data_IF_573298998916
#
_entry.id   IF_573298998916
#
_cell.length_a   1.000
_cell.length_b   1.000
_cell.length_c   1.000
_cell.angle_alpha   90.00
_cell.angle_beta   90.00
_cell.angle_gamma   90.00
#
_symmetry.space_group_name_H-M   'P 1'
#
loop_
_entity.id
_entity.type
_entity.pdbx_description
1 polymer ?
#
# COMPACT_ATOMS: atom_id res chain seq x y z
N UNK A 1 19.11 -6.99 0.31
CA UNK A 1 17.55 -6.22 0.05
C UNK A 1 17.33 -5.74 -0.87
N UNK A 2 16.71 -6.12 -2.25
CA UNK A 2 15.54 -5.91 -3.27
C UNK A 2 15.26 -5.25 -2.77
N UNK A 3 15.01 -3.70 -2.41
CA UNK A 3 14.23 -2.60 -2.62
C UNK A 3 12.80 -2.95 -3.81
N UNK A 4 11.82 -4.18 -3.34
CA UNK A 4 10.88 -4.07 -4.69
C UNK A 4 9.98 -2.51 -4.59
N UNK A 5 10.02 -2.04 -5.97
CA UNK A 5 9.04 -1.17 -5.91
C UNK A 5 7.38 -1.92 -5.23
N UNK A 6 7.06 -1.29 -4.33
CA UNK A 6 5.29 -1.75 -4.09
C UNK A 6 4.36 -1.34 -5.04
N UNK A 7 4.82 0.02 -6.13
CA UNK A 7 3.89 -0.03 -6.79
C UNK A 7 3.70 -0.65 -7.92
N UNK A 8 4.86 -1.16 -8.62
CA UNK A 8 5.09 -1.96 -9.81
C UNK A 8 4.39 -2.88 -9.24
N UNK A 9 4.56 -3.89 -7.99
CA UNK A 9 3.94 -5.30 -7.63
C UNK A 9 2.18 -4.85 -7.62
N UNK A 10 2.09 -3.44 -6.89
CA UNK A 10 0.57 -3.67 -7.08
C UNK A 10 0.10 -4.03 -8.46
N UNK A 11 0.23 -3.00 -9.67
CA UNK A 11 0.16 -3.03 -10.97
C UNK A 11 0.58 -4.39 -11.23
N UNK A 12 1.17 -5.24 -11.32
CA UNK A 12 1.46 -6.22 -11.61
C UNK A 12 0.34 -7.25 -11.46
N UNK A 13 -0.06 -7.35 -9.82
CA UNK A 13 -0.92 -8.14 -9.43
C UNK A 13 -2.40 -7.63 -9.68
N UNK A 14 -2.95 -6.26 -9.99
CA UNK A 14 -4.12 -5.76 -10.59
C UNK A 14 -4.18 -6.30 -11.77
N UNK A 15 -3.25 -6.21 -12.85
CA UNK A 15 -3.27 -6.63 -13.86
C UNK A 15 -3.51 -8.38 -14.07
N UNK A 16 -2.58 -9.10 -13.39
CA UNK A 16 -3.16 -10.63 -13.19
C UNK A 16 -4.44 -11.15 -12.88
N UNK A 17 -5.35 -10.21 -11.56
CA UNK A 17 -6.87 -10.22 -11.27
C UNK A 17 -7.50 -9.81 -12.19
N UNK A 18 -7.36 -9.03 -13.23
CA UNK A 18 -8.39 -8.08 -14.11
C UNK A 18 -9.10 -7.27 -12.92
N UNK A 19 -8.08 -6.60 -12.23
CA UNK A 19 -8.86 -5.31 -11.10
C UNK A 19 -8.02 -4.09 -11.74
N UNK A 20 -9.32 -3.17 -11.22
CA UNK A 20 -8.46 -2.29 -11.10
C UNK A 20 -8.06 -1.05 -10.23
N UNK A 21 -7.37 -0.66 -9.93
CA UNK A 21 -7.44 -0.11 -9.26
C UNK A 21 -8.01 0.84 -8.37
N UNK A 22 -9.42 1.85 -8.95
CA UNK A 22 -9.99 2.24 -8.18
C UNK A 22 -11.42 1.36 -7.66
N UNK A 23 -10.91 0.09 -8.26
CA UNK A 23 -11.93 -1.03 -7.38
C UNK A 23 -11.46 -1.29 -6.41
N UNK A 24 -10.26 -1.51 -6.03
CA UNK A 24 -9.27 -2.09 -5.01
C UNK A 24 -9.41 -1.17 -3.67
N UNK A 25 -9.46 0.62 -4.41
CA UNK A 25 -9.44 1.25 -3.54
C UNK A 25 -11.14 1.59 -2.78
N UNK A 26 -11.89 0.96 -3.54
CA UNK A 26 -13.10 0.98 -2.88
C UNK A 26 -13.22 0.13 -2.15
N UNK A 27 -12.93 -1.52 -1.99
CA UNK A 27 -12.45 -2.63 -1.17
C UNK A 27 -12.14 -2.15 -0.17
N UNK A 28 -11.19 -1.09 -0.47
CA UNK A 28 -10.48 -0.75 0.91
C UNK A 28 -11.45 0.57 1.70
N UNK A 29 -12.62 0.45 1.51
CA UNK A 29 -13.20 1.68 1.89
C UNK A 29 -12.57 3.37 1.54
N UNK A 30 -11.34 3.41 0.82
CA UNK A 30 -10.95 4.52 0.29
C UNK A 30 -11.39 5.25 -0.70
N UNK A 31 -11.53 6.67 -1.42
CA UNK A 31 -11.79 7.15 -2.41
C UNK A 31 -11.10 6.63 -3.99
N UNK A 32 -11.72 6.06 -4.55
CA UNK A 32 -11.24 5.85 -5.79
C UNK A 32 -9.58 6.39 -6.63
N UNK A 33 -9.84 6.85 -6.48
CA UNK A 33 -8.18 8.04 -6.67
C UNK A 33 -7.42 7.97 -5.88
N UNK A 34 -7.35 6.82 -4.59
CA UNK A 34 -6.22 6.45 -3.50
C UNK A 34 -5.19 5.35 -4.14
N UNK A 35 -5.36 4.52 -4.98
CA UNK A 35 -4.59 3.42 -5.27
C UNK A 35 -4.08 4.44 -6.48
N UNK A 36 -4.73 4.82 -7.28
CA UNK A 36 -4.49 5.29 -8.56
C UNK A 36 -3.41 6.65 -8.37
N UNK A 37 -3.54 7.54 -7.62
CA UNK A 37 -2.27 8.30 -6.56
C UNK A 37 -0.98 7.30 -6.54
N UNK A 38 -1.42 6.74 -5.52
CA UNK A 38 -0.28 5.77 -4.68
C UNK A 38 0.62 5.64 -6.25
N UNK A 39 -0.21 4.66 -7.15
CA UNK A 39 0.75 4.21 -8.51
C UNK A 39 1.94 5.11 -9.05
N UNK A 40 0.86 6.65 -8.90
CA UNK A 40 1.41 7.59 -10.06
C UNK A 40 2.70 8.30 -9.46
N UNK A 41 2.25 8.56 -7.85
CA UNK A 41 3.22 9.40 -7.31
C UNK A 41 4.34 9.21 -7.40
N UNK A 42 5.94 9.70 -7.71
CA UNK A 42 7.24 9.89 -7.72
C UNK A 42 7.68 9.78 -6.46
N UNK A 43 7.33 10.34 -5.45
CA UNK A 43 7.61 9.88 -3.94
C UNK A 43 7.25 9.06 -3.09
N UNK A 44 8.02 7.97 -2.42
CA UNK A 44 7.48 7.10 -1.67
C UNK A 44 6.24 7.50 -0.40
N UNK A 45 5.11 7.27 -0.77
CA UNK A 45 4.86 7.71 0.50
C UNK A 45 3.89 6.03 0.96
N UNK A 46 4.53 5.51 1.97
CA UNK A 46 4.24 4.20 2.77
C UNK A 46 2.44 3.82 2.30
N UNK A 47 1.91 2.72 1.75
CA UNK A 47 0.50 2.24 2.08
C UNK A 47 0.31 2.52 3.58
N UNK A 48 -0.52 2.57 3.97
CA UNK A 48 -1.58 2.35 5.42
C UNK A 48 -1.64 1.09 5.73
N UNK A 49 -0.98 0.49 7.02
CA UNK A 49 -0.39 -0.51 7.37
C UNK A 49 -1.86 -1.63 7.15
N UNK A 50 -3.17 -1.09 7.70
CA UNK A 50 -4.68 -1.86 7.70
C UNK A 50 -4.91 -1.90 5.55
N UNK A 51 -4.63 -0.93 5.20
CA UNK A 51 -4.85 -1.06 3.58
C UNK A 51 -3.97 -2.01 2.72
N UNK A 52 -2.61 -1.88 3.34
CA UNK A 52 -1.53 -3.49 2.82
C UNK A 52 -1.96 -4.30 3.18
N UNK A 53 -2.35 -5.05 4.30
CA UNK A 53 -2.85 -6.20 4.94
C UNK A 53 -4.27 -7.00 4.35
N UNK A 54 -4.89 -5.69 3.81
CA UNK A 54 -5.96 -5.80 3.07
C UNK A 54 -5.77 -6.53 1.59
N UNK A 55 -5.03 -5.53 0.94
CA UNK A 55 -4.44 -6.00 -0.12
C UNK A 55 -3.97 -7.17 -0.36
N UNK A 56 -2.84 -7.14 0.70
CA UNK A 56 -2.28 -8.61 0.28
C UNK A 56 -2.49 -10.20 0.59
N UNK A 57 -3.69 -9.94 1.55
CA UNK A 57 -5.28 -10.77 1.80
C UNK A 57 -5.56 -11.25 0.14
N UNK A 58 -5.88 -10.30 -0.27
CA UNK A 58 -7.16 -9.80 -0.90
C UNK A 58 -6.13 -10.59 -2.40
N UNK A 59 -4.74 -10.02 -2.48
CA UNK A 59 -4.02 -10.58 -3.35
C UNK A 59 -3.38 -12.48 -3.30
N UNK A 60 -3.33 -12.64 -1.64
CA UNK A 60 -2.67 -14.37 -1.37
C UNK A 60 -1.08 -13.68 -1.71
N UNK A 61 -0.61 -12.87 -0.84
CA UNK A 61 1.05 -12.20 -0.77
C UNK A 61 1.26 -11.86 0.05
N UNK A 62 2.81 -11.83 0.21
CA UNK A 62 3.24 -10.72 1.65
C UNK A 62 3.33 -10.03 1.88
N UNK A 63 2.96 -9.44 2.62
CA UNK A 63 2.81 -7.66 3.07
C UNK A 63 4.26 -6.97 2.67
N UNK A 64 4.89 -7.89 2.75
CA UNK A 64 6.54 -6.96 2.25
C UNK A 64 6.61 -6.99 0.68
N UNK A 65 5.97 -7.78 0.04
CA UNK A 65 5.96 -7.88 -1.48
C UNK A 65 5.09 -5.98 -1.88
N UNK A 66 4.06 -5.55 -1.02
CA UNK A 66 3.69 -4.07 -1.32
C UNK A 66 4.22 -3.12 0.10
N UNK A 67 5.63 -3.59 0.39
CA UNK A 67 5.92 -1.92 0.86
C UNK A 67 6.18 -2.24 2.58
N UNK A 68 5.46 -3.56 2.80
CA UNK A 68 5.98 -3.84 4.18
C UNK A 68 7.57 -3.85 4.49
N UNK A 69 7.59 -2.75 5.09
CA UNK A 69 9.12 -3.19 6.35
C UNK A 69 8.80 -3.39 7.58
N UNK A 70 9.41 -4.08 7.64
CA UNK A 70 10.11 -5.04 8.99
C UNK A 70 9.93 -4.08 10.13
N UNK A 71 8.80 -4.21 11.52
CA UNK A 71 8.44 -3.33 12.11
C UNK A 71 9.32 -2.43 12.69
N UNK A 72 8.90 -1.17 11.91
CA UNK A 72 9.08 0.58 12.55
C UNK A 72 8.84 0.28 14.04
N UNK A 73 9.09 0.12 14.66
CA UNK A 73 8.65 0.75 16.11
C UNK A 73 8.19 2.02 15.92
N UNK A 74 6.99 2.30 16.71
CA UNK A 74 6.31 3.38 16.39
C UNK A 74 6.96 4.57 17.10
N UNK A 75 7.72 5.64 16.50
CA UNK A 75 8.99 6.47 16.96
C UNK A 75 7.12 7.49 17.35
N UNK A 76 6.71 7.29 18.73
CA UNK A 76 6.02 8.25 19.50
C UNK A 76 6.54 9.85 18.98
N UNK A 77 6.13 10.69 17.88
CA UNK A 77 5.81 12.31 18.32
C UNK A 77 5.15 12.38 19.28
N UNK A 78 5.44 12.42 20.50
CA UNK A 78 4.79 13.04 21.71
C UNK A 78 5.35 14.51 21.11
N UNK A 79 4.69 15.06 21.22
CA UNK A 79 4.57 16.36 21.65
C UNK A 79 3.35 16.81 21.37
N UNK A 80 2.66 17.25 22.49
CA UNK A 80 1.74 18.24 22.72
C UNK A 80 2.36 18.87 23.64
N UNK A 81 2.56 20.42 24.03
CA UNK A 81 3.34 21.44 24.82
C UNK A 81 3.77 21.97 23.48
N UNK A 82 3.46 23.44 23.49
CA UNK A 82 2.94 24.08 24.36
C UNK A 82 1.78 25.39 23.61
#
# INVERSE_FOLDING_TARGET
MRVFDPRTRLRELAAARRVTLAGLSRMLDRPERYLSNFARRRRLAPLDAHDRRMLALFFGVSEMELGGDAPHWPERRSRRAA
#
